data_IF_356848895178
#
_entry.id   IF_356848895178
#
_cell.length_a   1.000
_cell.length_b   1.000
_cell.length_c   1.000
_cell.angle_alpha   90.00
_cell.angle_beta   90.00
_cell.angle_gamma   90.00
#
_symmetry.space_group_name_H-M   'P 1'
#
loop_
_entity.id
_entity.type
_entity.pdbx_description
1 polymer ?
#
# COMPACT_ATOMS: atom_id res chain seq x y z
N UNK A 1 1.12 -11.74 23.29
CA UNK A 1 1.17 -10.00 23.00
C UNK A 1 -0.55 -9.99 23.11
N UNK A 2 -1.13 -9.39 24.14
CA UNK A 2 -2.32 -9.01 23.96
C UNK A 2 -2.32 -7.67 23.71
N UNK A 3 -2.85 -7.89 22.54
CA UNK A 3 -3.69 -6.21 21.64
C UNK A 3 -4.84 -5.59 22.26
N UNK A 4 -4.38 -5.09 23.84
CA UNK A 4 -5.48 -4.46 24.92
C UNK A 4 -6.32 -3.35 24.22
N UNK A 5 -5.88 -2.94 22.97
CA UNK A 5 -6.23 -2.05 22.66
C UNK A 5 -6.25 -1.83 21.29
N UNK A 6 -7.55 -1.01 20.89
CA UNK A 6 -7.30 -0.64 19.04
C UNK A 6 -6.44 0.33 19.02
N UNK A 7 -5.22 -0.22 18.40
CA UNK A 7 -4.38 0.62 18.69
C UNK A 7 -3.58 0.50 17.08
N UNK A 8 -2.95 1.35 16.17
CA UNK A 8 -2.18 1.29 15.14
C UNK A 8 -0.85 0.91 15.41
N UNK A 9 -0.17 1.64 16.58
CA UNK A 9 0.86 1.60 17.38
C UNK A 9 1.05 0.30 17.90
N UNK A 10 0.13 -0.51 17.97
CA UNK A 10 0.23 -1.63 18.91
C UNK A 10 0.26 -2.81 17.58
N UNK A 11 -0.47 -2.32 16.51
CA UNK A 11 -0.37 -3.28 15.49
C UNK A 11 1.42 -3.30 14.74
N UNK A 12 1.83 -2.13 14.36
CA UNK A 12 3.01 -1.94 14.56
C UNK A 12 3.69 -2.73 14.96
N UNK A 13 4.12 -2.60 16.35
CA UNK A 13 4.58 -3.70 17.48
C UNK A 13 4.32 -4.92 16.88
N UNK A 14 3.48 -5.39 16.43
CA UNK A 14 2.91 -6.59 16.71
C UNK A 14 3.91 -7.04 15.13
N UNK A 15 3.58 -6.44 14.21
CA UNK A 15 4.34 -6.69 12.60
C UNK A 15 6.10 -6.78 12.75
N UNK A 16 6.48 -5.97 13.94
CA UNK A 16 7.70 -5.72 13.73
C UNK A 16 7.98 -6.95 15.18
N UNK A 17 7.75 -7.44 15.75
CA UNK A 17 8.09 -8.36 16.57
C UNK A 17 8.23 -10.03 15.62
N UNK A 18 6.59 -10.03 15.16
CA UNK A 18 6.90 -11.07 14.07
C UNK A 18 7.76 -11.39 13.65
N UNK A 19 7.96 -10.41 12.50
CA UNK A 19 9.26 -10.25 11.46
C UNK A 19 10.86 -11.18 12.46
N UNK A 20 11.18 -9.89 13.29
CA UNK A 20 12.21 -10.36 14.01
C UNK A 20 12.30 -11.87 15.00
N UNK A 21 11.16 -12.18 15.05
CA UNK A 21 10.97 -13.81 15.61
C UNK A 21 11.31 -14.79 14.23
N UNK A 22 10.56 -14.49 13.39
CA UNK A 22 11.03 -15.12 12.14
C UNK A 22 12.13 -15.30 11.95
N UNK A 23 13.04 -14.20 11.91
CA UNK A 23 14.60 -13.85 11.37
C UNK A 23 15.76 -14.76 12.25
N UNK A 24 14.64 -14.64 13.88
CA UNK A 24 15.78 -15.76 14.87
C UNK A 24 15.39 -16.75 14.94
N UNK A 25 14.28 -17.43 14.39
CA UNK A 25 14.27 -19.10 13.67
C UNK A 25 14.85 -19.66 12.92
N UNK A 26 15.70 -18.44 11.71
CA UNK A 26 15.78 -18.80 10.39
C UNK A 26 15.06 -19.13 9.51
N UNK A 27 13.40 -18.55 9.75
CA UNK A 27 12.34 -18.66 8.90
C UNK A 27 12.35 -17.72 7.51
N UNK A 28 12.75 -17.98 6.22
CA UNK A 28 12.38 -16.94 5.58
C UNK A 28 11.63 -16.43 4.99
N UNK A 29 11.14 -15.11 4.80
CA UNK A 29 10.00 -14.07 4.27
C UNK A 29 9.68 -14.82 3.39
N UNK A 30 7.99 -14.80 3.34
CA UNK A 30 7.50 -15.03 1.86
C UNK A 30 7.75 -13.64 0.92
N UNK A 31 8.12 -13.66 -0.49
CA UNK A 31 7.98 -12.60 -1.38
C UNK A 31 7.13 -11.24 -1.03
N UNK A 32 5.52 -11.81 -0.47
CA UNK A 32 4.14 -10.91 -0.03
C UNK A 32 4.81 -10.28 1.30
N UNK A 33 5.71 -10.67 2.24
CA UNK A 33 6.44 -10.13 3.55
C UNK A 33 7.54 -8.76 3.01
N UNK A 34 8.51 -9.65 2.17
CA UNK A 34 9.52 -8.61 1.74
C UNK A 34 8.91 -7.30 1.03
N UNK A 35 7.69 -7.21 -0.15
CA UNK A 35 7.16 -6.71 -0.47
C UNK A 35 6.43 -5.44 0.34
N UNK A 36 5.81 -5.63 1.47
CA UNK A 36 5.29 -4.68 2.41
C UNK A 36 6.44 -4.34 3.16
N UNK A 37 7.47 -5.14 3.22
CA UNK A 37 8.80 -4.12 4.62
C UNK A 37 9.43 -3.29 3.45
N UNK A 38 9.84 -3.53 2.47
CA UNK A 38 10.25 -2.93 1.43
C UNK A 38 9.70 -1.65 0.87
N UNK A 39 8.09 -1.60 0.25
CA UNK A 39 7.12 -0.81 -0.12
C UNK A 39 6.34 -0.41 0.08
N UNK A 40 5.70 -0.85 1.23
CA UNK A 40 4.67 -0.24 1.66
C UNK A 40 4.65 1.25 2.21
N UNK A 41 5.91 1.42 2.88
CA UNK A 41 6.13 2.90 3.45
C UNK A 41 5.97 4.28 1.94
N UNK A 42 7.19 3.59 1.74
CA UNK A 42 7.00 4.36 0.19
C UNK A 42 5.72 5.03 -0.16
N UNK A 43 5.09 3.57 -1.00
CA UNK A 43 3.78 3.57 -1.21
C UNK A 43 2.77 4.23 -0.45
N UNK A 44 2.65 4.45 0.78
CA UNK A 44 1.75 4.82 1.52
C UNK A 44 2.24 6.89 1.72
N UNK A 45 3.47 7.02 1.69
CA UNK A 45 3.84 8.50 1.52
C UNK A 45 2.97 8.96 -0.14
N UNK A 46 3.24 8.37 -1.03
CA UNK A 46 3.21 8.77 -2.36
C UNK A 46 1.13 8.85 -2.63
N UNK A 47 0.90 7.87 -1.78
CA UNK A 47 -0.92 7.91 -1.56
C UNK A 47 -1.32 8.70 -1.07
N UNK A 48 -0.66 9.14 0.03
CA UNK A 48 -1.23 10.16 0.61
C UNK A 48 -0.69 11.51 0.98
N UNK A 49 0.16 11.84 -0.20
CA UNK A 49 1.30 13.37 -0.22
C UNK A 49 1.48 13.19 1.03
N UNK A 50 2.41 12.59 1.81
CA UNK A 50 2.62 12.59 3.17
C UNK A 50 4.96 13.05 2.85
N UNK A 51 5.14 13.51 2.78
CA UNK A 51 6.82 13.40 2.91
C UNK A 51 7.08 13.72 4.38
N UNK A 52 7.13 12.60 4.32
CA UNK A 52 7.89 12.30 6.54
C UNK A 52 8.82 11.20 6.57
N UNK A 53 9.54 10.91 7.52
CA UNK A 53 10.69 10.10 7.97
C UNK A 53 9.62 9.55 9.11
N UNK A 54 8.55 9.86 9.49
CA UNK A 54 7.50 9.01 10.42
C UNK A 54 7.07 7.46 10.18
N UNK A 55 6.80 6.47 10.98
CA UNK A 55 6.42 5.29 10.41
C UNK A 55 5.32 5.25 9.98
N UNK A 56 4.62 4.30 8.89
CA UNK A 56 3.37 4.02 8.59
C UNK A 56 2.35 4.26 9.26
N UNK A 57 2.36 3.45 10.26
CA UNK A 57 1.73 4.21 11.35
C UNK A 57 1.14 5.46 11.83
N UNK A 58 2.39 5.91 12.18
CA UNK A 58 2.12 7.47 12.23
C UNK A 58 1.64 8.41 11.37
N UNK A 59 1.99 8.14 9.83
CA UNK A 59 1.52 8.55 8.94
C UNK A 59 -0.38 8.33 8.63
N UNK A 60 -0.31 7.22 9.15
CA UNK A 60 -1.91 7.09 9.08
C UNK A 60 -2.84 7.79 9.95
N UNK A 61 -1.93 7.62 11.36
CA UNK A 61 -2.60 8.57 12.89
C UNK A 61 -3.17 9.81 12.44
N UNK A 62 -1.95 10.36 11.31
CA UNK A 62 -1.85 11.87 10.93
C UNK A 62 -3.39 12.42 10.34
N UNK A 63 -3.41 11.28 9.62
CA UNK A 63 -5.00 11.43 8.55
C UNK A 63 -6.18 10.55 9.45
N UNK A 64 -6.10 10.42 10.51
CA UNK A 64 -6.89 9.84 11.72
C UNK A 64 -7.61 10.61 12.86
N UNK A 65 -8.66 10.30 13.20
CA UNK A 65 -9.11 11.05 14.14
C UNK A 65 -8.40 10.41 15.46
N UNK A 66 -8.54 9.33 15.77
CA UNK A 66 -7.92 8.42 17.01
C UNK A 66 -7.10 7.16 16.10
N UNK A 67 -6.43 6.90 17.47
CA UNK A 67 -5.71 5.57 16.69
C UNK A 67 -6.44 4.62 16.74
N UNK A 68 -7.86 4.22 17.38
CA UNK A 68 -8.98 3.18 16.60
C UNK A 68 -9.73 3.42 15.05
N UNK A 69 -9.27 4.80 14.73
CA UNK A 69 -10.00 5.33 13.16
C UNK A 69 -8.56 4.69 12.87
N UNK A 70 -7.40 5.12 13.02
CA UNK A 70 -6.26 4.48 11.91
C UNK A 70 -6.23 3.23 11.76
N UNK A 71 -6.40 2.32 12.99
CA UNK A 71 -6.37 0.96 13.02
C UNK A 71 -7.42 0.46 11.80
N UNK A 72 -8.16 1.12 12.02
CA UNK A 72 -9.45 0.83 10.84
C UNK A 72 -8.96 1.10 9.82
N UNK A 73 -8.51 2.01 9.51
CA UNK A 73 -7.80 2.53 7.94
C UNK A 73 -6.56 1.98 7.47
N UNK A 74 -6.14 1.37 8.39
CA UNK A 74 -5.39 0.23 7.88
C UNK A 74 -5.28 -1.00 6.85
N UNK A 75 -6.59 -1.46 7.10
CA UNK A 75 -6.96 -2.66 6.56
C UNK A 75 -7.38 -2.13 4.73
N UNK A 76 -7.96 -1.84 4.88
CA UNK A 76 -8.38 -1.03 3.21
C UNK A 76 -7.01 -0.18 2.96
N UNK A 77 -6.36 0.30 2.99
CA UNK A 77 -4.77 0.97 2.43
C UNK A 77 -4.01 -0.44 2.55
N UNK A 78 -3.72 -1.45 2.99
CA UNK A 78 -3.06 -2.43 3.17
C UNK A 78 -3.84 -3.28 1.42
N UNK A 79 -5.21 -3.66 1.69
CA UNK A 79 -5.71 -4.33 0.19
C UNK A 79 -5.62 -3.50 -0.81
N UNK A 80 -5.20 -1.91 -0.57
CA UNK A 80 -5.45 -1.32 -1.74
C UNK A 80 -3.93 -1.45 -2.25
N UNK A 81 -3.04 -1.54 -1.46
CA UNK A 81 -1.35 -1.71 -1.60
C UNK A 81 -1.27 -3.62 -2.38
N UNK A 82 -1.38 -4.12 -1.88
CA UNK A 82 -1.90 -5.79 -2.29
C UNK A 82 -2.45 -5.57 -3.50
N UNK A 83 -3.14 -4.88 -3.99
CA UNK A 83 -4.24 -5.33 -5.48
C UNK A 83 -3.21 -3.58 -6.40
N UNK A 84 -2.34 -3.27 -6.20
CA UNK A 84 -1.53 -2.21 -7.03
C UNK A 84 -0.84 -3.09 -8.02
N UNK A 85 -0.98 -3.75 -8.37
CA UNK A 85 -0.52 -4.75 -9.80
C UNK A 85 -1.59 -4.86 -10.41
N UNK A 86 -2.94 -5.53 -10.12
CA UNK A 86 -4.11 -5.19 -10.92
C UNK A 86 -4.74 -4.09 -11.53
N UNK A 87 -4.32 -2.84 -10.64
CA UNK A 87 -4.81 -1.46 -11.28
C UNK A 87 -3.63 -1.11 -11.96
N UNK A 88 -2.61 -1.36 -12.07
CA UNK A 88 -1.76 -0.63 -12.93
C UNK A 88 -1.65 -1.26 -13.97
N UNK A 89 -2.03 -3.05 -14.37
CA UNK A 89 -2.12 -3.80 -15.42
C UNK A 89 -3.66 -2.75 -16.21
N UNK A 90 -4.93 -2.68 -15.26
CA UNK A 90 -5.96 -2.05 -16.25
C UNK A 90 -5.91 -0.65 -16.41
N UNK A 91 -4.73 -0.20 -16.02
CA UNK A 91 -5.03 1.29 -16.32
C UNK A 91 -4.10 1.46 -17.36
N UNK A 92 -2.64 0.30 -18.17
CA UNK A 92 -2.06 0.51 -18.96
C UNK A 92 -2.73 -0.19 -20.34
N UNK A 93 -3.57 -0.86 -20.03
CA UNK A 93 -4.66 -1.30 -21.11
C UNK A 93 -5.68 -0.46 -21.71
N UNK A 94 -6.40 0.46 -20.93
CA UNK A 94 -7.05 1.60 -20.79
C UNK A 94 -6.43 2.63 -21.69
N UNK A 95 -5.21 2.82 -20.74
CA UNK A 95 -3.81 3.85 -21.72
C UNK A 95 -4.17 3.31 -23.40
N UNK A 96 -3.48 2.47 -23.27
CA UNK A 96 -3.20 1.36 -24.92
C UNK A 96 -4.65 1.84 -25.57
N UNK A 97 -5.98 1.52 -24.86
CA UNK A 97 -6.92 1.36 -25.56
C UNK A 97 -7.28 2.65 -26.56
N UNK A 98 -7.05 4.04 -25.21
CA UNK A 98 -7.44 5.25 -25.65
C UNK A 98 -6.44 5.88 -26.98
N UNK A 99 -4.80 5.59 -26.74
CA UNK A 99 -4.16 5.94 -27.75
C UNK A 99 -4.79 5.35 -29.60
N UNK A 100 -5.01 4.35 -29.14
CA UNK A 100 -5.30 3.58 -30.64
C UNK A 100 -6.73 4.08 -31.09
N UNK A 101 -8.16 3.99 -30.02
CA UNK A 101 -9.02 4.84 -30.74
C UNK A 101 -8.77 6.02 -31.10
N UNK A 102 -7.89 7.04 -30.81
CA UNK A 102 -7.26 8.32 -31.15
C UNK A 102 -6.92 8.59 -32.75
N UNK A 103 -5.56 7.07 -33.06
CA UNK A 103 -5.07 6.77 -34.12
C UNK A 103 -6.36 6.35 -35.40
N UNK A 104 -7.53 5.79 -34.85
CA UNK A 104 -8.46 5.42 -35.73
C UNK A 104 -8.90 6.49 -36.37
N UNK A 105 -9.64 7.26 -35.94
CA UNK A 105 -10.25 8.71 -36.03
C UNK A 105 -9.67 9.93 -36.66
N UNK A 106 -8.22 9.70 -36.45
CA UNK A 106 -7.18 10.74 -37.56
C UNK A 106 -7.20 10.13 -39.21
N UNK A 107 -7.15 9.02 -39.03
CA UNK A 107 -7.03 8.47 -40.48
C UNK A 107 -8.38 8.17 -41.10
N UNK A 108 -9.90 8.47 -40.61
CA UNK A 108 -11.09 8.98 -41.22
C UNK A 108 -11.47 9.79 -41.73
N UNK A 109 -10.62 10.98 -41.13
CA UNK A 109 -10.65 12.39 -41.40
C UNK A 109 -9.90 13.22 -42.12
N UNK A 110 -9.14 12.15 -42.72
CA UNK A 110 -7.99 12.82 -44.00
C UNK A 110 -8.39 11.99 -45.68
N UNK A 111 -9.68 11.55 -45.25
CA UNK A 111 -9.85 11.30 -47.23
C UNK A 111 -11.29 12.13 -47.36
#
# INVERSE_FOLDING_TARGET
MYIGGASIFQLESFINGYVMARSELNMPSTDRENDFFENFHNWLQERLDARTTKSWSSIILFRSFNERDALKRFFPLWEEFRNRGDRSLAEEIEAIAADRGIREERTKNLV
#
